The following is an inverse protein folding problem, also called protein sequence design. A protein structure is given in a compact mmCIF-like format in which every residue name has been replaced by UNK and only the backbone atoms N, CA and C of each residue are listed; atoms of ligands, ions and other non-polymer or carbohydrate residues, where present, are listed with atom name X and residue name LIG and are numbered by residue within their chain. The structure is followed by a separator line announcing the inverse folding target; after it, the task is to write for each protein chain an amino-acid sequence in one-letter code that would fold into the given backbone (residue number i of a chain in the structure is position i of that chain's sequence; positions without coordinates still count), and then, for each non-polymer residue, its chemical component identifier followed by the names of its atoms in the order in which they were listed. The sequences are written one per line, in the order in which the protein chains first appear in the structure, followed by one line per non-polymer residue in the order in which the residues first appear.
data_IF_157244387926
#
_entry.id   IF_157244387926
#
_cell.length_a   1.000
_cell.length_b   1.000
_cell.length_c   1.000
_cell.angle_alpha   90.00
_cell.angle_beta   90.00
_cell.angle_gamma   90.00
#
_symmetry.space_group_name_H-M   'P 1'
#
loop_
_entity.id
_entity.type
_entity.pdbx_description
1 polymer ?
#
# COMPACT_ATOMS: atom_id res chain seq x y z
N UNK A 1 -1.29 -4.55 29.63
CA UNK A 1 -1.40 -6.03 30.65
C UNK A 1 -1.66 -6.94 29.65
N UNK A 2 -0.98 -7.85 29.29
CA UNK A 2 -1.11 -9.26 28.42
C UNK A 2 -2.19 -10.09 29.37
N UNK A 3 -3.35 -10.21 29.09
CA UNK A 3 -3.90 -11.55 29.86
C UNK A 3 -3.82 -12.63 28.98
N UNK A 4 -2.58 -13.52 28.88
CA UNK A 4 -2.70 -14.32 28.20
C UNK A 4 -3.69 -15.65 28.83
N UNK A 5 -4.91 -16.10 27.91
CA UNK A 5 -6.13 -17.06 28.68
C UNK A 5 -5.05 -18.29 27.68
N UNK A 6 -3.89 -18.31 28.03
CA UNK A 6 -3.10 -19.58 27.88
C UNK A 6 -3.36 -20.85 28.37
N UNK A 7 -4.06 -21.39 27.30
CA UNK A 7 -5.16 -22.83 28.00
C UNK A 7 -6.25 -22.63 28.36
N UNK A 8 -7.37 -22.04 27.88
CA UNK A 8 -8.52 -22.66 28.07
C UNK A 8 -8.29 -23.72 26.91
N UNK A 9 -8.42 -24.93 27.22
CA UNK A 9 -8.44 -25.49 26.06
C UNK A 9 -9.87 -26.40 26.11
N UNK A 10 -10.59 -25.68 25.10
CA UNK A 10 -11.65 -26.40 24.47
C UNK A 10 -11.67 -27.37 24.38
N UNK A 11 -11.26 -28.65 24.51
CA UNK A 11 -11.41 -30.41 25.15
C UNK A 11 -13.01 -30.92 24.42
N UNK A 12 -13.33 -30.88 23.26
CA UNK A 12 -14.39 -31.50 22.85
C UNK A 12 -15.56 -31.54 23.01
N UNK A 13 -16.12 -30.56 23.21
CA UNK A 13 -17.64 -30.28 22.81
C UNK A 13 -18.21 -28.84 22.25
N UNK A 14 -19.13 -28.41 21.39
CA UNK A 14 -20.14 -27.62 20.92
C UNK A 14 -20.73 -27.23 22.38
N UNK A 15 -20.82 -25.84 22.64
CA UNK A 15 -21.34 -25.81 23.57
C UNK A 15 -21.21 -23.69 24.22
N UNK A 16 -21.93 -23.64 25.15
CA UNK A 16 -22.27 -22.07 25.37
C UNK A 16 -21.23 -21.94 26.68
N UNK A 17 -20.38 -20.93 26.68
CA UNK A 17 -19.61 -20.64 27.93
C UNK A 17 -19.76 -19.26 28.44
N UNK A 18 -19.26 -19.14 29.86
CA UNK A 18 -19.48 -17.50 30.32
C UNK A 18 -18.12 -17.46 30.79
N UNK A 19 -17.57 -16.17 30.99
CA UNK A 19 -16.57 -15.60 31.31
C UNK A 19 -17.14 -15.28 32.75
N UNK A 20 -16.69 -15.10 33.71
CA UNK A 20 -17.00 -14.28 35.14
C UNK A 20 -15.31 -14.07 35.43
N UNK A 21 -15.45 -12.57 35.39
CA UNK A 21 -13.95 -11.35 36.21
C UNK A 21 -14.40 -10.85 37.77
N UNK A 22 -13.19 -11.75 38.35
CA UNK A 22 -13.25 -10.94 39.51
C UNK A 22 -12.59 -9.58 39.55
N UNK A 23 -12.81 -8.55 39.65
CA UNK A 23 -12.18 -7.36 40.25
C UNK A 23 -11.29 -7.27 41.30
N UNK A 24 -10.16 -7.13 40.54
CA UNK A 24 -9.11 -7.12 42.10
C UNK A 24 -8.99 -6.24 42.77
N UNK A 25 -9.91 -5.49 42.88
CA UNK A 25 -10.02 -4.22 43.78
C UNK A 25 -10.84 -4.50 44.79
N UNK A 26 -11.88 -5.15 44.61
CA UNK A 26 -13.17 -5.48 45.03
C UNK A 26 -13.64 -6.87 45.62
N UNK A 27 -13.30 -6.82 46.78
CA UNK A 27 -13.66 -8.26 47.17
C UNK A 27 -15.07 -9.18 46.82
N UNK A 28 -14.91 -10.39 46.02
CA UNK A 28 -16.66 -10.87 45.69
C UNK A 28 -17.23 -9.93 44.70
N UNK A 29 -16.73 -9.00 44.11
CA UNK A 29 -17.15 -8.25 42.69
C UNK A 29 -16.77 -8.94 41.55
N UNK A 30 -17.96 -9.89 41.12
CA UNK A 30 -17.69 -10.76 39.92
C UNK A 30 -18.98 -10.01 38.95
N UNK A 31 -17.93 -10.11 37.69
CA UNK A 31 -18.82 -9.34 36.13
C UNK A 31 -18.87 -10.73 35.37
N UNK A 32 -19.97 -11.02 34.75
CA UNK A 32 -20.20 -12.29 33.83
C UNK A 32 -20.51 -11.84 32.20
N UNK A 33 -19.68 -12.08 31.57
CA UNK A 33 -19.77 -12.31 30.30
C UNK A 33 -20.93 -12.50 29.37
N UNK A 34 -21.23 -11.96 28.42
CA UNK A 34 -22.15 -12.21 27.40
C UNK A 34 -21.48 -13.96 27.21
N UNK A 35 -22.64 -14.69 27.25
CA UNK A 35 -22.65 -15.74 26.23
C UNK A 35 -22.01 -16.43 25.20
N UNK A 36 -20.58 -16.96 24.80
CA UNK A 36 -19.64 -17.17 23.94
C UNK A 36 -20.65 -18.67 23.42
N UNK A 37 -20.75 -18.64 22.33
CA UNK A 37 -20.99 -19.74 21.73
C UNK A 37 -19.76 -20.19 20.80
N UNK A 38 -19.07 -21.56 21.41
CA UNK A 38 -18.11 -21.87 20.46
C UNK A 38 -18.00 -23.09 19.08
N UNK A 39 -19.51 -22.58 18.67
CA UNK A 39 -19.95 -23.51 17.47
C UNK A 39 -18.79 -23.30 15.84
N UNK A 40 -18.53 -21.48 16.31
CA UNK A 40 -17.83 -21.48 14.99
C UNK A 40 -16.80 -20.61 15.79
N UNK A 41 -15.68 -20.23 14.48
CA UNK A 41 -14.10 -19.12 14.94
C UNK A 41 -14.57 -17.89 15.25
N UNK A 42 -15.84 -17.46 16.18
CA UNK A 42 -16.21 -15.59 16.01
C UNK A 42 -15.10 -15.58 17.09
N UNK A 43 -13.74 -15.06 17.00
CA UNK A 43 -13.28 -14.17 17.98
C UNK A 43 -13.59 -13.07 18.14
N UNK A 44 -14.79 -12.51 17.13
CA UNK A 44 -15.33 -11.38 17.33
C UNK A 44 -16.68 -11.63 19.08
N UNK A 45 -17.40 -12.96 19.10
CA UNK A 45 -18.20 -13.47 20.10
C UNK A 45 -17.32 -13.15 21.46
N UNK A 46 -16.09 -13.68 21.29
CA UNK A 46 -15.16 -13.42 22.38
C UNK A 46 -14.67 -12.00 22.77
N UNK A 47 -14.29 -11.70 21.80
CA UNK A 47 -14.01 -10.20 21.92
C UNK A 47 -14.86 -9.61 22.61
N UNK A 48 -15.94 -9.75 22.14
CA UNK A 48 -17.38 -8.52 22.17
C UNK A 48 -17.90 -9.13 24.23
N UNK A 49 -17.60 -10.62 24.39
CA UNK A 49 -17.73 -11.28 25.53
C UNK A 49 -16.59 -10.31 26.38
N UNK A 50 -15.55 -9.96 26.57
CA UNK A 50 -14.89 -9.31 27.08
C UNK A 50 -14.66 -8.06 26.97
N UNK A 51 -15.22 -7.61 26.16
CA UNK A 51 -14.97 -6.05 25.78
C UNK A 51 -15.81 -5.72 26.57
N UNK A 52 -16.87 -5.70 26.84
CA UNK A 52 -17.64 -5.26 28.15
C UNK A 52 -17.12 -5.45 28.99
N UNK A 53 -16.49 -6.21 29.57
CA UNK A 53 -15.76 -6.03 31.24
C UNK A 53 -14.83 -5.33 31.30
N UNK A 54 -14.24 -5.15 30.25
CA UNK A 54 -12.87 -4.11 30.35
C UNK A 54 -13.56 -2.26 29.67
N UNK A 55 -14.26 -2.49 28.69
CA UNK A 55 -14.80 -1.02 28.27
C UNK A 55 -15.81 -0.58 29.55
N UNK A 56 -16.62 -1.02 29.90
CA UNK A 56 -17.79 -0.76 30.68
C UNK A 56 -17.13 -0.57 32.16
N UNK A 57 -16.26 -1.11 32.73
CA UNK A 57 -16.19 -1.63 34.04
C UNK A 57 -14.75 -0.74 34.17
N UNK A 58 -14.01 -1.09 33.31
CA UNK A 58 -12.34 -0.67 33.26
C UNK A 58 -12.22 0.68 32.50
N UNK A 59 -13.05 1.08 31.39
CA UNK A 59 -12.76 2.03 30.74
C UNK A 59 -11.46 2.25 29.57
N UNK A 60 -10.71 0.42 29.14
CA UNK A 60 -9.92 0.28 28.39
C UNK A 60 -10.88 -0.60 27.45
N UNK A 61 -10.05 -0.28 26.19
CA UNK A 61 -10.30 -0.83 24.85
C UNK A 61 -8.73 -1.47 24.80
N UNK A 62 -9.41 -2.99 24.02
CA UNK A 62 -8.30 -4.50 24.04
C UNK A 62 -8.62 -4.65 22.54
N UNK A 63 -7.11 -5.04 22.62
CA UNK A 63 -6.79 -6.15 21.48
C UNK A 63 -7.07 -7.45 21.51
N UNK A 64 -7.51 -8.41 20.65
CA UNK A 64 -8.24 -9.50 21.28
C UNK A 64 -6.96 -10.46 19.55
N UNK A 65 -6.28 -11.31 20.28
CA UNK A 65 -6.10 -12.34 19.13
C UNK A 65 -6.41 -14.20 19.25
N UNK A 66 -6.35 -14.80 18.24
CA UNK A 66 -6.63 -16.33 18.72
C UNK A 66 -5.19 -17.19 17.89
N UNK A 67 -4.71 -17.79 18.80
CA UNK A 67 -3.72 -18.87 18.19
C UNK A 67 -4.10 -19.91 18.53
N UNK A 68 -4.38 -21.33 17.54
CA UNK A 68 -4.93 -22.72 17.66
C UNK A 68 -3.48 -23.34 17.49
N UNK A 69 -3.94 -24.54 18.29
CA UNK A 69 -2.55 -25.62 18.57
C UNK A 69 -3.43 -26.89 18.30
N UNK A 70 -2.71 -28.34 17.58
CA UNK A 70 -2.81 -29.46 17.32
C UNK A 70 -2.27 -30.02 18.72
N UNK A 71 -2.82 -31.46 18.29
CA UNK A 71 -2.33 -32.24 19.58
C UNK A 71 -0.93 -32.29 19.95
N UNK A 72 -0.23 -31.89 19.21
CA UNK A 72 1.30 -32.13 19.58
C UNK A 72 2.11 -30.51 19.87
N UNK A 73 0.97 -29.62 20.20
CA UNK A 73 1.43 -28.28 20.25
C UNK A 73 2.06 -27.35 19.29
N UNK A 74 1.31 -27.35 18.25
CA UNK A 74 2.09 -26.83 16.84
C UNK A 74 0.91 -26.21 16.30
N UNK A 75 1.21 -24.95 16.31
CA UNK A 75 0.23 -23.77 15.57
C UNK A 75 -0.32 -24.00 14.21
N UNK A 76 -1.17 -24.15 14.62
CA UNK A 76 -2.24 -24.35 12.76
C UNK A 76 -3.25 -23.46 12.66
N UNK A 77 -3.70 -23.06 11.23
CA UNK A 77 -4.94 -22.88 10.83
C UNK A 77 -6.14 -23.05 10.61
N UNK A 78 -6.16 -24.46 10.74
CA UNK A 78 -7.46 -24.81 10.82
C UNK A 78 -8.35 -25.14 12.47
N UNK A 79 -9.34 -24.63 12.21
CA UNK A 79 -10.63 -24.69 13.60
C UNK A 79 -10.77 -26.56 13.56
N UNK A 80 -10.87 -27.20 12.48
CA UNK A 80 -11.28 -28.71 12.98
C UNK A 80 -10.30 -29.77 13.88
N UNK A 81 -8.93 -29.50 13.16
CA UNK A 81 -7.44 -30.02 13.84
C UNK A 81 -7.28 -29.29 14.71
N UNK A 82 -7.72 -28.13 15.96
CA UNK A 82 -7.40 -27.35 17.02
C UNK A 82 -8.14 -28.84 18.16
N UNK A 83 -6.72 -28.89 19.15
CA UNK A 83 -7.08 -29.63 20.69
C UNK A 83 -7.14 -28.28 21.62
N UNK A 84 -6.10 -26.94 20.79
CA UNK A 84 -6.10 -26.18 21.87
C UNK A 84 -5.68 -24.76 21.23
N UNK A 85 -7.13 -23.97 22.52
CA UNK A 85 -7.14 -22.90 21.54
C UNK A 85 -6.36 -21.35 22.50
N UNK A 86 -5.22 -20.73 22.12
CA UNK A 86 -4.83 -19.93 22.96
C UNK A 86 -5.84 -18.60 22.68
N UNK A 87 -6.61 -17.48 23.44
CA UNK A 87 -6.89 -16.37 23.23
C UNK A 87 -5.65 -15.29 24.19
N UNK A 88 -5.15 -15.01 23.17
CA UNK A 88 -4.19 -13.54 23.49
C UNK A 88 -4.99 -12.26 23.50
N UNK A 89 -5.08 -11.44 25.08
CA UNK A 89 -6.04 -10.35 25.15
C UNK A 89 -5.30 -8.92 25.71
N UNK A 90 -5.54 -7.82 25.14
CA UNK A 90 -4.42 -6.91 25.50
C UNK A 90 -4.51 -5.84 26.04
N UNK A 91 -4.92 -5.29 26.78
CA UNK A 91 -5.19 -3.88 27.02
C UNK A 91 -4.78 -3.16 26.28
N UNK A 92 -5.19 -1.94 25.97
CA UNK A 92 -4.39 -0.95 25.41
C UNK A 92 -4.03 -0.19 25.89
N UNK A 93 -4.60 0.61 27.21
CA UNK A 93 -4.36 1.32 28.24
C UNK A 93 -3.71 0.99 29.66
N UNK A 94 -2.22 2.10 29.16
CA UNK A 94 -0.98 1.58 30.18
C UNK A 94 -1.92 1.94 31.89
N UNK A 95 -1.39 0.86 32.70
CA UNK A 95 -1.88 0.98 34.35
C UNK A 95 -0.73 0.20 35.17
N UNK A 96 -0.92 0.94 36.47
CA UNK A 96 0.18 0.33 37.44
C UNK A 96 -0.71 -0.90 38.10
N UNK A 97 -1.78 -0.76 38.08
CA UNK A 97 -2.92 -2.13 39.16
C UNK A 97 -2.86 -3.24 37.89
N UNK A 98 -3.40 -4.24 38.56
CA UNK A 98 -3.70 -5.10 38.30
C UNK A 98 -5.61 -5.16 37.56
N UNK A 99 -5.84 -5.33 36.59
CA UNK A 99 -7.37 -5.10 36.28
C UNK A 99 -8.55 -6.26 36.38
N UNK A 100 -7.71 -7.42 36.50
CA UNK A 100 -8.44 -8.40 36.36
C UNK A 100 -7.73 -9.46 37.61
N UNK A 101 -8.62 -9.89 38.48
CA UNK A 101 -8.05 -10.73 39.81
C UNK A 101 -7.76 -12.39 39.69
N UNK A 102 -9.02 -12.57 39.00
CA UNK A 102 -9.68 -14.08 38.80
C UNK A 102 -10.33 -13.79 37.21
N UNK A 103 -10.44 -14.86 36.69
CA UNK A 103 -10.76 -15.61 34.80
C UNK A 103 -11.48 -16.75 35.29
N UNK A 104 -12.35 -16.70 36.19
CA UNK A 104 -13.41 -18.29 35.70
C UNK A 104 -14.64 -18.55 34.29
N UNK A 105 -13.99 -19.55 33.99
CA UNK A 105 -15.40 -20.30 32.78
C UNK A 105 -16.44 -20.68 33.33
N UNK A 106 -17.59 -20.35 33.42
CA UNK A 106 -18.73 -21.66 33.64
C UNK A 106 -19.08 -21.71 32.37
N UNK A 107 -18.94 -23.28 31.90
CA UNK A 107 -19.55 -24.02 30.75
C UNK A 107 -21.29 -24.44 31.10
N UNK A 108 -22.01 -24.22 30.31
CA UNK A 108 -23.61 -24.40 30.60
C UNK A 108 -24.04 -26.20 30.25
N UNK A 109 -22.96 -27.14 29.79
CA UNK A 109 -23.04 -28.33 29.65
C UNK A 109 -21.72 -28.71 30.18
N UNK A 110 -21.88 -30.37 30.01
CA UNK A 110 -20.92 -31.31 31.18
C UNK A 110 -19.46 -31.57 30.72
N UNK A 111 -18.63 -30.65 29.99
CA UNK A 111 -17.40 -30.33 29.79
C UNK A 111 -16.46 -29.78 30.87
N UNK A 112 -15.00 -30.34 30.50
CA UNK A 112 -14.04 -29.91 31.83
C UNK A 112 -13.48 -28.89 30.84
N UNK A 113 -13.33 -27.96 31.56
CA UNK A 113 -12.42 -26.51 30.83
C UNK A 113 -11.47 -26.16 31.51
N UNK A 114 -10.01 -26.37 31.61
CA UNK A 114 -9.35 -25.62 32.31
C UNK A 114 -8.92 -24.95 31.51
N UNK A 115 -8.31 -23.92 32.66
CA UNK A 115 -8.10 -22.15 32.44
C UNK A 115 -6.38 -22.11 33.28
N UNK A 116 -5.63 -21.86 32.37
CA UNK A 116 -4.40 -21.61 32.71
C UNK A 116 -4.12 -19.98 32.93
N UNK A 117 -4.62 -18.69 34.05
CA UNK A 117 -3.90 -18.04 33.87
C UNK A 117 -2.17 -17.85 34.20
N UNK A 118 -1.41 -17.00 33.17
CA UNK A 118 -0.15 -16.89 33.26
C UNK A 118 -0.12 -16.58 34.52
N UNK A 119 0.90 -17.36 34.97
CA UNK A 119 1.89 -17.46 36.13
C UNK A 119 2.44 -15.75 36.66
N UNK A 120 2.57 -15.50 35.66
CA UNK A 120 2.79 -13.51 35.51
C UNK A 120 1.57 -13.11 34.93
N UNK A 121 0.71 -12.05 35.26
CA UNK A 121 0.02 -11.64 34.88
C UNK A 121 1.13 -10.05 34.76
N UNK A 122 2.02 -9.71 33.42
CA UNK A 122 2.67 -8.66 32.88
C UNK A 122 2.00 -7.72 32.98
N UNK A 123 2.32 -6.88 33.90
CA UNK A 123 1.91 -5.23 34.36
C UNK A 123 2.48 -4.37 33.08
N UNK A 124 1.07 -3.74 32.58
CA UNK A 124 2.01 -2.47 31.97
C UNK A 124 2.86 -1.98 32.35
N UNK A 125 3.38 -0.88 31.31
CA UNK A 125 4.53 0.30 31.92
C UNK A 125 3.60 1.17 32.54
N UNK A 126 4.44 2.00 33.51
CA UNK A 126 3.57 3.02 34.53
C UNK A 126 3.30 4.30 33.43
N UNK A 127 1.78 4.03 33.53
CA UNK A 127 0.96 5.07 32.19
C UNK A 127 2.13 6.40 32.41
N UNK A 128 1.84 7.34 31.25
CA UNK A 128 2.32 8.76 31.32
C UNK A 128 2.20 9.52 32.51
N UNK A 129 2.36 10.42 33.33
CA UNK A 129 1.99 11.10 34.58
C UNK A 129 3.53 12.73 34.58
N UNK A 130 2.42 13.46 35.31
CA UNK A 130 3.30 14.72 34.75
C UNK A 130 3.17 15.94 34.57
N UNK A 131 4.19 16.59 34.45
CA UNK A 131 3.89 18.19 33.56
C UNK A 131 5.23 18.20 33.03
N UNK A 132 4.92 18.63 31.15
CA UNK A 132 5.64 18.98 30.51
C UNK A 132 5.83 20.84 30.12
N UNK A 133 6.59 21.45 29.20
CA UNK A 133 6.98 22.32 28.94
C UNK A 133 6.87 22.49 27.37
N UNK A 134 6.97 23.63 26.75
CA UNK A 134 6.86 23.99 24.80
C UNK A 134 7.91 24.73 25.09
N UNK A 135 9.14 24.30 24.35
CA UNK A 135 10.43 25.34 24.07
C UNK A 135 9.79 25.88 22.47
N UNK A 136 9.68 27.49 22.17
CA UNK A 136 9.00 27.41 21.18
C UNK A 136 10.61 28.36 20.85
N UNK A 137 10.81 28.65 19.57
CA UNK A 137 11.67 29.36 19.10
C UNK A 137 11.01 30.41 17.76
N UNK A 138 11.46 31.77 17.96
CA UNK A 138 10.81 32.58 17.26
C UNK A 138 11.54 32.74 16.04
N UNK A 139 11.13 33.48 14.98
CA UNK A 139 11.57 33.68 13.40
C UNK A 139 13.05 34.45 13.66
N UNK A 140 13.53 35.20 14.64
CA UNK A 140 14.33 36.15 15.39
C UNK A 140 15.17 35.03 15.74
N UNK A 141 15.20 33.68 16.05
CA UNK A 141 15.85 33.02 16.77
C UNK A 141 15.73 33.26 18.06
N UNK A 142 14.68 34.14 18.93
CA UNK A 142 14.28 34.24 20.35
C UNK A 142 13.42 33.20 20.80
N UNK A 143 14.45 31.97 21.98
CA UNK A 143 14.15 30.92 22.85
C UNK A 143 13.11 31.58 23.46
N UNK A 144 11.61 30.86 23.75
CA UNK A 144 10.74 30.99 24.71
C UNK A 144 10.70 30.18 25.66
N UNK A 145 9.99 29.46 26.55
CA UNK A 145 10.06 28.27 27.68
C UNK A 145 8.36 28.56 27.75
N UNK A 146 7.19 27.84 27.67
CA UNK A 146 6.00 27.71 28.10
C UNK A 146 6.36 27.81 30.23
N UNK A 147 4.62 28.07 30.12
CA UNK A 147 4.23 27.73 31.68
C UNK A 147 4.26 26.10 31.30
N UNK A 148 3.91 25.56 32.78
CA UNK A 148 3.98 23.84 32.96
C UNK A 148 2.34 23.97 32.52
N UNK A 149 2.62 22.54 31.82
CA UNK A 149 1.51 22.15 31.01
C UNK A 149 1.21 20.53 31.71
N UNK A 150 -0.09 19.74 32.06
CA UNK A 150 0.02 18.86 32.50
C UNK A 150 -0.35 17.89 31.07
N UNK A 151 0.20 16.71 31.48
CA UNK A 151 -0.08 15.58 30.54
C UNK A 151 -1.17 15.28 29.46
N UNK A 152 -2.13 15.46 30.88
CA UNK A 152 -3.35 15.33 30.41
C UNK A 152 -4.19 16.73 29.79
N UNK A 153 -3.67 17.47 29.55
CA UNK A 153 -3.74 18.65 28.80
C UNK A 153 -5.33 18.68 27.38
N UNK A 154 -6.00 18.98 27.30
CA UNK A 154 -6.73 19.12 26.25
C UNK A 154 -5.66 20.00 25.31
N UNK A 155 -5.88 19.84 23.98
CA UNK A 155 -5.41 20.94 22.63
C UNK A 155 -5.13 22.60 23.66
N UNK A 156 -6.63 22.93 23.16
CA UNK A 156 -6.96 23.85 23.64
C UNK A 156 -6.37 24.60 24.96
N UNK A 157 -6.08 24.70 26.00
CA UNK A 157 -5.61 24.13 26.90
C UNK A 157 -3.95 24.86 26.89
N UNK A 158 -3.47 23.47 26.06
CA UNK A 158 -1.77 23.76 25.64
C UNK A 158 -1.92 24.98 24.56
N UNK A 159 -2.49 25.56 23.78
CA UNK A 159 -2.87 26.51 22.89
C UNK A 159 -2.73 27.70 23.45
N UNK A 160 -3.58 27.94 24.37
CA UNK A 160 -3.55 29.06 25.61
C UNK A 160 -1.85 29.24 26.00
N UNK A 161 -1.54 28.64 26.63
CA UNK A 161 -0.29 28.15 27.84
C UNK A 161 0.68 28.95 26.76
N UNK A 162 0.76 28.35 25.63
CA UNK A 162 1.75 28.52 24.47
C UNK A 162 1.53 29.68 24.08
N UNK A 163 0.40 30.42 23.59
CA UNK A 163 0.42 31.90 23.35
C UNK A 163 0.82 32.64 24.23
N UNK A 164 0.41 32.47 25.56
CA UNK A 164 0.69 33.01 26.72
C UNK A 164 2.15 33.74 26.30
N UNK A 165 2.60 32.40 27.04
CA UNK A 165 3.76 32.01 27.60
C UNK A 165 5.43 32.67 26.28
N UNK A 166 5.10 31.97 24.79
CA UNK A 166 5.65 32.38 23.65
C UNK A 166 5.73 32.79 23.59
N UNK A 167 7.40 33.78 23.53
CA UNK A 167 6.91 35.64 22.43
C UNK A 167 6.58 35.31 21.21
N UNK A 168 5.98 36.68 20.96
CA UNK A 168 5.06 36.69 19.30
C UNK A 168 3.96 35.99 18.80
N UNK A 169 3.52 35.00 19.43
CA UNK A 169 2.87 34.09 19.45
C UNK A 169 1.24 33.97 19.64
N UNK A 170 1.20 35.51 20.48
CA UNK A 170 -0.37 35.60 20.77
C UNK A 170 -1.41 35.95 19.61
N UNK A 171 -2.45 34.88 19.46
CA UNK A 171 -3.11 34.91 18.53
C UNK A 171 -2.74 34.25 16.98
N UNK A 172 -1.52 33.75 17.27
CA UNK A 172 -1.04 33.18 15.86
C UNK A 172 -0.89 32.36 15.92
N UNK A 173 -1.75 31.06 16.87
CA UNK A 173 -1.06 29.51 16.65
C UNK A 173 -3.07 28.73 16.95
N UNK A 174 -2.75 27.95 16.30
CA UNK A 174 -4.10 27.04 15.95
C UNK A 174 -3.70 25.54 16.95
N UNK A 175 -3.55 25.01 17.93
CA UNK A 175 -3.59 23.90 18.03
C UNK A 175 -4.53 22.67 17.82
N UNK A 176 -4.41 21.37 17.38
CA UNK A 176 -4.73 20.35 17.21
C UNK A 176 -4.55 18.90 17.72
N UNK A 177 -5.33 18.53 18.42
CA UNK A 177 -4.98 16.71 18.83
C UNK A 177 -4.51 16.19 17.58
N UNK A 178 -3.42 15.27 17.43
CA UNK A 178 -2.91 14.61 16.15
C UNK A 178 -3.92 13.24 16.46
N UNK A 179 -4.29 12.92 17.74
CA UNK A 179 -4.88 11.63 17.94
C UNK A 179 -3.90 10.32 17.59
N UNK A 180 -2.20 10.22 17.56
CA UNK A 180 -2.23 9.02 17.16
C UNK A 180 -2.09 8.24 18.68
N UNK A 181 -2.36 8.52 19.75
CA UNK A 181 -2.63 7.89 21.02
C UNK A 181 -3.99 7.75 20.97
N UNK A 182 -3.79 6.48 21.37
CA UNK A 182 -5.94 6.06 21.91
C UNK A 182 -6.00 6.38 23.31
N UNK A 183 -4.78 6.82 23.93
CA UNK A 183 -4.92 7.25 25.27
C UNK A 183 -4.31 8.30 25.78
N UNK A 184 -4.77 9.28 26.38
CA UNK A 184 -3.71 10.02 26.85
C UNK A 184 -2.54 9.73 28.08
N UNK A 185 -2.58 8.44 29.01
CA UNK A 185 -1.78 7.97 29.53
C UNK A 185 -0.80 7.08 28.66
N UNK A 186 -1.01 6.79 27.40
CA UNK A 186 0.04 6.16 26.63
C UNK A 186 1.18 7.10 25.94
N UNK A 187 0.49 8.65 25.55
CA UNK A 187 1.11 9.34 25.03
C UNK A 187 0.50 10.85 24.38
N UNK A 188 0.89 11.70 24.16
CA UNK A 188 0.53 13.15 23.19
C UNK A 188 0.77 13.39 22.24
N UNK A 189 0.21 13.91 21.40
CA UNK A 189 0.66 14.76 19.67
C UNK A 189 -0.40 15.19 19.74
N UNK A 190 0.37 16.36 19.05
CA UNK A 190 -0.73 18.05 18.67
C UNK A 190 0.34 18.19 17.24
N UNK A 191 -0.69 18.61 16.77
CA UNK A 191 -0.56 19.50 15.49
C UNK A 191 -0.88 20.80 16.10
N UNK A 192 0.22 21.42 15.25
CA UNK A 192 0.61 23.43 15.58
C UNK A 192 0.24 23.77 14.21
N UNK A 193 -0.66 24.49 13.81
CA UNK A 193 -0.67 25.60 12.99
C UNK A 193 -0.80 26.88 13.07
N UNK A 194 0.21 27.63 12.13
CA UNK A 194 0.84 29.12 12.62
C UNK A 194 -0.28 29.85 11.86
N UNK A 195 -0.90 30.47 12.17
CA UNK A 195 -2.26 31.55 11.62
C UNK A 195 -1.92 32.86 11.42
N UNK A 196 -1.11 33.30 10.20
CA UNK A 196 -0.84 34.47 9.83
C UNK A 196 0.32 35.27 10.67
N UNK A 197 0.86 34.03 11.49
CA UNK A 197 2.56 34.40 11.53
C UNK A 197 2.88 34.89 10.48
N UNK A 198 3.31 35.56 9.80
CA UNK A 198 4.26 35.96 8.49
C UNK A 198 5.78 35.76 8.63
N UNK A 199 6.02 34.99 9.68
CA UNK A 199 7.50 34.74 9.63
C UNK A 199 7.79 33.00 9.62
N UNK A 200 8.81 32.82 9.43
CA UNK A 200 8.93 31.25 9.67
C UNK A 200 9.49 30.75 11.65
N UNK A 201 9.35 30.79 11.95
CA UNK A 201 9.82 30.26 13.35
C UNK A 201 10.36 28.77 13.44
N UNK A 202 11.09 28.66 14.20
CA UNK A 202 11.81 27.45 14.58
C UNK A 202 11.23 26.27 15.05
N UNK A 203 12.12 24.67 15.21
CA UNK A 203 11.12 24.01 15.50
C UNK A 203 10.91 24.08 17.43
N UNK A 204 9.23 23.40 17.06
CA UNK A 204 8.93 23.89 18.81
C UNK A 204 9.30 22.29 19.10
N UNK A 205 9.77 22.35 20.96
CA UNK A 205 10.30 21.17 20.99
C UNK A 205 9.30 21.03 22.67
N UNK A 206 8.83 20.15 23.16
CA UNK A 206 8.43 19.02 24.43
C UNK A 206 9.61 19.19 24.96
N UNK A 207 9.58 19.71 26.27
CA UNK A 207 11.05 19.62 27.36
C UNK A 207 10.20 19.09 28.57
N UNK A 208 11.23 18.69 29.47
CA UNK A 208 10.25 17.80 30.66
C UNK A 208 10.05 19.24 31.06
N UNK A 209 9.30 19.20 32.70
CA UNK A 209 8.95 20.20 33.28
C UNK A 209 10.34 19.82 34.44
N UNK A 210 10.82 21.15 35.04
CA UNK A 210 12.06 20.44 36.12
C UNK A 210 11.69 19.92 37.39
N UNK A 211 10.40 21.24 37.87
CA UNK A 211 9.67 20.62 39.30
C UNK A 211 8.59 19.56 39.38
N UNK A 212 8.20 19.31 38.28
CA UNK A 212 7.34 18.34 38.14
C UNK A 212 6.87 17.53 36.56
N UNK A 213 8.51 16.54 36.22
CA UNK A 213 8.64 16.15 35.19
C UNK A 213 8.00 14.99 34.63
N UNK A 214 7.92 14.51 33.21
CA UNK A 214 7.12 13.91 32.87
C UNK A 214 7.63 12.54 33.47
N UNK A 215 6.64 11.39 33.66
CA UNK A 215 7.20 10.17 34.27
C UNK A 215 6.00 9.16 33.10
N UNK A 216 7.44 7.83 33.30
CA UNK A 216 6.29 6.94 32.04
C UNK A 216 7.45 6.09 31.97
N UNK A 217 7.48 5.23 31.19
CA UNK A 217 8.35 4.30 30.93
C UNK A 217 8.68 4.15 29.37
N UNK A 218 10.20 4.55 28.79
CA UNK A 218 10.95 4.88 27.72
C UNK A 218 9.85 6.12 27.01
N UNK A 219 9.70 7.68 27.74
CA UNK A 219 9.43 8.38 27.49
C UNK A 219 10.57 9.31 26.00
N UNK A 220 9.92 9.28 24.66
CA UNK A 220 10.31 9.94 23.62
C UNK A 220 9.86 11.39 23.09
N UNK A 221 10.48 11.90 22.93
CA UNK A 221 10.16 13.57 22.80
C UNK A 221 10.32 13.12 20.81
N UNK A 222 9.31 13.70 20.29
CA UNK A 222 9.45 13.81 18.67
C UNK A 222 8.86 15.16 18.51
N UNK A 223 9.69 15.71 17.56
CA UNK A 223 9.44 16.99 16.97
C UNK A 223 9.84 16.96 15.26
N UNK A 224 8.38 17.51 15.02
CA UNK A 224 9.22 17.63 13.60
C UNK A 224 8.14 18.41 12.95
N UNK A 225 8.91 19.66 11.73
CA UNK A 225 7.92 20.71 11.53
C UNK A 225 7.93 19.81 9.30
N UNK A 226 6.93 20.04 9.23
CA UNK A 226 6.64 20.18 7.85
C UNK A 226 6.38 21.24 7.01
N UNK A 227 7.01 21.93 6.24
CA UNK A 227 7.04 22.66 5.63
C UNK A 227 6.02 22.26 4.03
N UNK A 228 4.91 22.27 3.81
CA UNK A 228 4.68 22.48 2.49
C UNK A 228 5.70 23.43 1.04
N UNK A 229 6.62 22.73 0.73
CA UNK A 229 7.09 23.27 -0.09
C UNK A 229 6.49 23.64 -1.46
N UNK A 230 5.59 24.79 -1.47
CA UNK A 230 5.51 25.10 -2.60
C UNK A 230 5.75 26.43 -2.86
N UNK A 231 7.21 27.19 -3.62
CA UNK A 231 7.37 28.32 -4.13
C UNK A 231 6.19 28.79 -4.82
N UNK A 232 5.20 28.17 -5.56
CA UNK A 232 4.42 28.34 -6.35
C UNK A 232 3.11 28.35 -5.72
N UNK A 233 2.72 30.17 -5.58
CA UNK A 233 1.56 30.54 -5.36
C UNK A 233 0.51 30.32 -6.49
N UNK A 234 0.31 29.21 -7.43
CA UNK A 234 -0.61 28.87 -8.33
C UNK A 234 -0.94 27.13 -8.46
N UNK A 235 0.10 26.20 -8.47
CA UNK A 235 0.29 25.23 -8.15
C UNK A 235 1.38 24.14 -7.76
N UNK A 236 0.59 23.02 -7.00
CA UNK A 236 1.83 21.83 -6.84
C UNK A 236 2.06 21.85 -8.01
N UNK A 237 3.77 21.35 -8.33
CA UNK A 237 4.09 20.94 -9.71
C UNK A 237 3.35 18.90 -9.57
N UNK A 238 2.46 18.92 -10.47
CA UNK A 238 1.83 17.54 -10.76
C UNK A 238 3.21 16.61 -11.18
N UNK A 239 3.63 15.89 -10.29
CA UNK A 239 4.43 14.70 -11.00
C UNK A 239 4.10 14.74 -12.53
N UNK A 240 4.84 14.48 -13.33
CA UNK A 240 4.82 13.72 -14.39
C UNK A 240 4.06 12.74 -15.44
N UNK A 241 4.38 11.87 -13.79
CA UNK A 241 3.82 10.37 -13.89
C UNK A 241 1.79 10.84 -13.43
N UNK A 242 1.76 11.88 -13.47
CA UNK A 242 0.47 12.19 -13.04
C UNK A 242 -0.69 12.77 -14.35
N UNK A 243 0.55 13.15 -15.23
CA UNK A 243 0.23 14.44 -16.36
C UNK A 243 0.18 13.18 -17.60
N UNK A 244 -0.69 11.93 -17.35
CA UNK A 244 -1.21 11.24 -18.28
C UNK A 244 -1.64 11.53 -19.20
N UNK A 245 -1.25 11.70 -20.45
CA UNK A 245 -2.69 12.32 -21.49
C UNK A 245 -3.02 10.69 -21.69
N UNK A 246 -4.16 10.16 -21.99
CA UNK A 246 -4.85 9.42 -22.81
C UNK A 246 -4.10 9.39 -24.47
N UNK A 247 -3.22 8.99 -24.91
CA UNK A 247 -3.15 9.41 -26.42
C UNK A 247 -3.05 8.09 -27.22
N UNK A 248 -4.08 8.40 -28.29
CA UNK A 248 -5.02 7.18 -29.14
C UNK A 248 -3.77 6.97 -30.50
N UNK A 249 -2.64 7.25 -30.28
CA UNK A 249 -1.61 6.95 -31.28
C UNK A 249 -0.53 6.58 -30.45
N UNK A 250 0.15 5.32 -30.85
CA UNK A 250 1.31 5.55 -30.32
C UNK A 250 2.95 6.44 -30.29
N UNK A 251 3.29 6.53 -29.63
CA UNK A 251 4.29 7.87 -29.38
C UNK A 251 5.93 7.85 -29.43
N UNK A 252 6.80 8.56 -29.63
CA UNK A 252 7.83 8.38 -29.80
C UNK A 252 8.64 8.79 -28.41
N UNK A 253 8.78 8.46 -27.42
CA UNK A 253 9.56 8.73 -26.31
C UNK A 253 10.83 9.04 -26.62
N UNK A 254 11.68 10.06 -26.45
CA UNK A 254 13.05 10.10 -26.06
C UNK A 254 13.78 10.66 -24.80
N UNK A 255 14.59 10.05 -24.46
CA UNK A 255 15.50 10.63 -23.26
C UNK A 255 16.52 10.73 -23.29
N UNK A 256 17.26 12.19 -22.44
CA UNK A 256 18.56 12.59 -22.55
C UNK A 256 18.95 13.07 -21.06
N UNK A 257 19.91 12.46 -20.85
CA UNK A 257 20.60 12.30 -19.08
C UNK A 257 19.15 12.09 -18.59
N UNK A 258 18.27 10.71 -18.62
CA UNK A 258 17.47 10.20 -18.10
C UNK A 258 15.90 10.97 -18.17
N UNK A 259 16.27 12.26 -18.46
CA UNK A 259 15.16 12.98 -18.47
C UNK A 259 14.56 12.67 -20.30
N UNK A 260 12.84 13.14 -20.17
CA UNK A 260 12.29 12.79 -21.00
C UNK A 260 12.03 13.50 -22.10
N UNK A 261 12.45 13.71 -23.26
CA UNK A 261 12.17 15.06 -24.11
C UNK A 261 10.99 15.55 -24.19
N UNK A 262 10.44 17.01 -24.75
CA UNK A 262 9.60 17.15 -25.15
C UNK A 262 9.29 17.07 -26.36
N UNK A 263 8.25 16.62 -27.30
CA UNK A 263 8.05 17.27 -28.56
C UNK A 263 7.82 18.32 -29.22
N UNK A 264 8.36 18.47 -30.15
CA UNK A 264 7.99 19.67 -30.81
C UNK A 264 6.86 19.62 -31.14
N UNK A 265 6.13 21.24 -30.56
CA UNK A 265 4.56 21.43 -31.09
C UNK A 265 3.72 20.54 -30.20
N UNK A 266 4.22 19.82 -29.00
CA UNK A 266 3.23 18.59 -28.35
C UNK A 266 2.82 17.08 -29.18
N UNK A 267 3.31 17.03 -30.34
CA UNK A 267 2.88 15.73 -31.72
C UNK A 267 3.99 14.97 -31.73
N UNK A 268 3.98 13.70 -31.03
CA UNK A 268 5.14 12.54 -30.88
C UNK A 268 4.38 11.30 -31.52
N UNK A 269 2.93 11.83 -31.99
CA UNK A 269 2.29 10.66 -33.05
C UNK A 269 2.81 10.11 -33.69
N UNK A 270 3.19 9.04 -33.65
CA UNK A 270 3.49 7.44 -34.68
C UNK A 270 2.61 6.77 -35.67
N UNK A 271 2.81 7.10 -36.76
CA UNK A 271 2.09 6.05 -37.38
C UNK A 271 2.59 5.41 -38.16
N UNK A 272 1.98 4.05 -38.07
CA UNK A 272 2.19 2.87 -38.61
C UNK A 272 1.59 2.95 -40.50
N UNK A 273 2.63 3.05 -40.94
CA UNK A 273 1.93 3.18 -42.74
C UNK A 273 2.42 1.85 -43.11
N UNK A 274 1.12 0.98 -43.24
CA UNK A 274 1.27 -0.24 -44.46
C UNK A 274 1.27 -0.07 -45.57
N UNK A 275 2.12 -1.33 -46.00
CA UNK A 275 2.16 -1.38 -47.50
C UNK A 275 0.87 -1.48 -48.33
N UNK A 276 0.72 -1.00 -48.91
CA UNK A 276 -0.37 -0.79 -50.14
C UNK A 276 -0.53 -2.35 -50.72
N UNK A 277 -1.19 -3.02 -50.66
CA UNK A 277 -1.24 -3.83 -51.83
C UNK A 277 -1.38 -5.51 -51.62
N UNK A 278 -1.62 -6.26 -52.32
CA UNK A 278 -1.63 -7.63 -51.88
C UNK A 278 -0.92 -8.97 -52.98
N UNK A 279 -0.31 -9.70 -52.61
CA UNK A 279 -0.16 -10.83 -53.94
C UNK A 279 -1.23 -11.46 -53.92
N UNK A 280 -1.81 -12.24 -54.83
CA UNK A 280 -2.48 -12.72 -55.40
C UNK A 280 -2.26 -14.07 -55.75
N UNK A 281 -0.82 -14.76 -56.65
CA UNK A 281 -0.73 -15.43 -57.05
C UNK A 281 1.03 -15.29 -57.54
N UNK A 282 1.55 -16.44 -57.96
CA UNK A 282 2.92 -16.30 -58.44
C UNK A 282 3.11 -17.67 -58.84
N UNK A 283 4.00 -17.53 -59.85
CA UNK A 283 4.58 -18.41 -60.68
C UNK A 283 5.69 -18.64 -60.78
N UNK A 284 6.55 -19.93 -60.61
CA UNK A 284 8.32 -20.18 -60.61
C UNK A 284 8.45 -21.34 -62.02
N UNK A 285 9.60 -20.52 -62.49
CA UNK A 285 9.94 -21.25 -64.16
C UNK A 285 11.29 -21.63 -63.25
N UNK A 286 11.51 -22.59 -62.85
CA UNK A 286 12.79 -23.29 -63.07
C UNK A 286 13.86 -23.43 -64.38
N UNK A 287 13.98 -23.71 -65.39
CA UNK A 287 14.37 -23.30 -66.82
C UNK A 287 15.08 -22.11 -67.01
N UNK A 288 14.34 -20.83 -66.21
CA UNK A 288 14.89 -19.65 -66.78
C UNK A 288 14.47 -18.60 -65.59
N UNK A 289 15.05 -19.36 -64.40
CA UNK A 289 14.61 -18.99 -62.93
C UNK A 289 13.63 -17.88 -63.07
N UNK A 290 12.78 -17.74 -63.61
CA UNK A 290 12.09 -16.57 -63.48
C UNK A 290 10.85 -16.50 -62.72
N UNK A 291 10.91 -15.77 -61.29
CA UNK A 291 9.89 -15.57 -60.85
C UNK A 291 8.07 -14.30 -61.47
N UNK A 292 7.18 -15.28 -61.85
CA UNK A 292 5.91 -14.02 -62.13
C UNK A 292 5.73 -13.64 -60.85
N UNK A 293 4.96 -12.34 -60.65
CA UNK A 293 4.48 -12.01 -59.48
C UNK A 293 3.24 -11.32 -59.73
N UNK A 294 1.71 -11.96 -59.56
CA UNK A 294 0.58 -11.73 -59.88
C UNK A 294 0.11 -10.43 -58.47
N UNK A 295 -0.65 -9.51 -58.19
CA UNK A 295 -1.32 -8.86 -56.90
C UNK A 295 -2.28 -7.41 -57.26
N UNK A 296 -2.50 -6.43 -56.51
CA UNK A 296 -3.26 -5.41 -56.39
C UNK A 296 -2.50 -4.83 -56.22
N UNK A 297 -3.03 -3.18 -56.22
CA UNK A 297 -1.72 -2.26 -55.96
C UNK A 297 -0.35 -2.48 -55.69
N UNK A 298 0.36 -3.24 -56.32
CA UNK A 298 1.40 -3.27 -55.92
C UNK A 298 2.57 -2.45 -56.60
N UNK A 299 3.57 -1.60 -56.41
CA UNK A 299 4.21 -0.27 -56.64
C UNK A 299 4.47 -0.48 -57.81
N UNK A 300 3.97 1.01 -58.61
CA UNK A 300 4.70 0.74 -60.20
C UNK A 300 6.12 1.41 -60.46
N UNK A 301 7.17 1.48 -59.72
CA UNK A 301 8.53 1.16 -60.27
C UNK A 301 9.67 0.95 -59.21
N UNK A 302 10.20 0.32 -59.85
CA UNK A 302 11.29 -0.35 -58.77
C UNK A 302 12.05 0.37 -57.94
N UNK A 303 12.06 1.79 -57.51
CA UNK A 303 12.33 2.06 -56.46
C UNK A 303 10.79 1.98 -55.00
N UNK A 304 10.19 0.94 -55.57
CA UNK A 304 9.14 1.16 -54.47
C UNK A 304 9.47 -0.37 -53.91
N UNK A 305 10.39 -1.32 -54.24
CA UNK A 305 10.60 -2.51 -53.88
C UNK A 305 11.77 -2.31 -53.15
N UNK A 306 11.79 -2.57 -51.57
CA UNK A 306 13.13 -3.12 -51.17
C UNK A 306 13.61 -4.18 -51.31
N UNK A 307 12.86 -5.29 -50.69
CA UNK A 307 13.45 -6.57 -51.25
C UNK A 307 12.25 -7.66 -52.41
N UNK A 308 12.64 -8.25 -52.69
CA UNK A 308 12.27 -9.58 -53.54
C UNK A 308 13.11 -11.09 -53.21
N UNK A 309 12.16 -12.00 -52.64
CA UNK A 309 12.76 -12.98 -51.72
C UNK A 309 11.73 -14.36 -52.51
N UNK A 310 12.89 -15.33 -52.83
CA UNK A 310 11.88 -16.63 -52.66
C UNK A 310 12.79 -17.69 -52.77
N UNK A 311 12.28 -18.76 -51.75
CA UNK A 311 13.19 -19.67 -51.56
C UNK A 311 14.32 -19.46 -51.55
N UNK A 312 14.63 -18.44 -50.35
CA UNK A 312 15.95 -17.70 -49.83
C UNK A 312 16.95 -17.22 -50.91
N UNK A 313 16.12 -17.36 -52.02
CA UNK A 313 17.56 -16.21 -52.66
C UNK A 313 16.71 -15.18 -53.06
N UNK A 314 17.48 -13.62 -53.33
CA UNK A 314 17.18 -12.38 -53.95
C UNK A 314 16.62 -13.14 -54.97
N UNK A 315 15.86 -12.10 -55.62
CA UNK A 315 15.21 -11.65 -56.80
C UNK A 315 15.31 -10.53 -57.51
N UNK A 316 16.17 -10.83 -59.18
CA UNK A 316 16.53 -8.83 -59.30
C UNK A 316 14.99 -8.93 -60.72
N UNK A 317 14.60 -7.61 -60.05
CA UNK A 317 13.57 -7.36 -60.54
C UNK A 317 13.18 -6.80 -61.99
N UNK A 318 12.63 -7.26 -62.75
CA UNK A 318 12.90 -6.87 -64.56
C UNK A 318 11.74 -5.40 -64.40
N UNK A 319 12.52 -4.49 -64.13
CA UNK A 319 11.51 -2.94 -64.02
C UNK A 319 10.46 -3.28 -65.39
N UNK A 320 10.97 -3.70 -66.65
CA UNK A 320 9.88 -3.26 -67.79
C UNK A 320 8.85 -3.82 -67.38
N UNK A 321 8.59 -5.15 -66.19
CA UNK A 321 7.25 -5.50 -66.43
C UNK A 321 6.56 -5.43 -65.01
N UNK A 322 7.41 -4.40 -64.49
CA UNK A 322 6.47 -3.77 -63.21
C UNK A 322 5.60 -3.00 -63.75
N UNK A 323 4.08 -3.61 -62.96
CA UNK A 323 2.42 -3.08 -62.80
C UNK A 323 2.01 -2.66 -61.83
N UNK A 324 0.94 -2.22 -61.61
CA UNK A 324 0.13 -2.19 -60.45
C UNK A 324 -0.49 -3.40 -59.95
N UNK A 325 -0.76 -4.34 -61.03
CA UNK A 325 -0.88 -5.78 -60.79
C UNK A 325 0.18 -6.78 -61.03
N UNK A 326 1.30 -6.50 -61.22
CA UNK A 326 2.56 -7.58 -60.95
C UNK A 326 3.67 -7.64 -61.55
N UNK A 327 4.65 -8.19 -61.61
CA UNK A 327 5.90 -8.11 -61.95
C UNK A 327 6.80 -9.42 -61.80
N UNK A 328 7.72 -9.28 -62.69
CA UNK A 328 8.71 -10.35 -63.00
C UNK A 328 10.13 -10.13 -62.30
N UNK A 329 10.35 -11.13 -62.03
CA UNK A 329 11.96 -10.55 -61.18
C UNK A 329 12.14 -12.31 -61.77
N UNK A 330 13.83 -12.41 -61.40
CA UNK A 330 15.28 -13.47 -61.80
C UNK A 330 15.51 -14.11 -60.70
N UNK A 331 15.69 -14.89 -60.00
CA UNK A 331 16.53 -15.80 -59.18
C UNK A 331 17.31 -15.33 -59.22
N UNK A 332 18.48 -14.49 -58.21
CA UNK A 332 20.37 -14.63 -58.00
C UNK A 332 20.48 -16.15 -58.06
N UNK A 333 20.43 -16.89 -56.93
CA UNK A 333 20.80 -18.44 -56.80
C UNK A 333 19.55 -18.80 -57.01
N UNK A 334 20.00 -20.60 -56.96
CA UNK A 334 19.19 -21.79 -56.98
C UNK A 334 18.04 -21.41 -55.83
N UNK A 335 16.73 -21.61 -55.79
CA UNK A 335 15.76 -21.52 -54.82
C UNK A 335 16.19 -22.85 -53.77
N UNK A 336 15.98 -22.87 -52.45
CA UNK A 336 15.92 -24.05 -51.24
C UNK A 336 14.92 -24.84 -51.56
N UNK A 337 15.02 -26.34 -51.70
CA UNK A 337 14.11 -27.31 -51.91
C UNK A 337 12.93 -27.26 -50.54
N UNK A 338 11.93 -27.04 -50.97
CA UNK A 338 10.54 -26.64 -50.09
C UNK A 338 9.29 -26.26 -50.64
N UNK A 339 8.51 -26.23 -49.44
CA UNK A 339 6.96 -25.39 -49.90
C UNK A 339 7.21 -24.27 -49.91
N UNK A 340 7.16 -22.97 -50.72
CA UNK A 340 7.84 -21.85 -50.45
C UNK A 340 7.07 -20.82 -50.85
N UNK A 341 6.66 -19.59 -50.59
CA UNK A 341 6.40 -18.76 -50.68
C UNK A 341 6.83 -17.27 -51.37
N UNK A 342 6.36 -16.57 -51.91
CA UNK A 342 7.52 -15.19 -52.34
C UNK A 342 7.10 -14.04 -51.05
N UNK A 343 8.18 -13.85 -50.69
CA UNK A 343 8.37 -12.44 -49.55
C UNK A 343 8.70 -11.21 -50.14
N UNK A 344 7.76 -9.80 -50.90
CA UNK A 344 7.77 -8.83 -51.11
C UNK A 344 7.91 -7.74 -50.23
N UNK A 345 8.69 -7.36 -49.78
CA UNK A 345 9.28 -6.13 -49.13
C UNK A 345 9.57 -4.74 -49.96
N UNK A 346 8.11 -3.83 -50.18
CA UNK A 346 8.36 -2.57 -50.20
C UNK A 346 9.09 -1.55 -49.31
N UNK A 347 8.84 -0.10 -49.78
CA UNK A 347 9.41 0.96 -49.27
C UNK A 347 8.56 1.08 -47.48
N UNK A 348 7.23 0.49 -47.37
CA UNK A 348 6.47 0.50 -46.58
C UNK A 348 6.21 -0.62 -45.87
N UNK A 349 7.17 -1.66 -46.20
CA UNK A 349 7.15 -3.07 -45.23
C UNK A 349 7.11 -4.10 -46.62
N UNK A 350 6.20 -5.40 -46.06
CA UNK A 350 6.55 -6.32 -46.15
C UNK A 350 4.73 -6.30 -46.68
N UNK A 351 4.86 -6.77 -48.07
CA UNK A 351 3.86 -6.66 -49.22
C UNK A 351 2.49 -8.16 -48.74
N UNK A 352 1.53 -8.00 -48.52
CA UNK A 352 0.71 -9.46 -47.60
C UNK A 352 0.83 -10.04 -48.74
N UNK A 353 0.57 -11.63 -48.69
CA UNK A 353 0.45 -12.54 -49.89
C UNK A 353 -1.04 -13.30 -49.28
N UNK A 354 -1.89 -13.27 -49.99
CA UNK A 354 -3.54 -13.25 -50.21
C UNK A 354 -3.54 -14.85 -49.35
N UNK A 355 -4.47 -14.63 -48.59
CA UNK A 355 -4.91 -15.95 -47.92
C UNK A 355 -4.95 -17.13 -48.27
N UNK A 356 -5.28 -17.26 -49.89
CA UNK A 356 -5.18 -18.52 -51.09
C UNK A 356 -4.05 -18.50 -51.66
N UNK A 357 -3.35 -18.09 -51.25
CA UNK A 357 -1.74 -18.15 -52.39
C UNK A 357 -1.47 -19.67 -51.70
N UNK A 358 -1.03 -20.61 -52.65
CA UNK A 358 -0.46 -21.91 -52.35
C UNK A 358 1.20 -22.10 -52.41
N UNK A 359 2.03 -22.24 -51.35
CA UNK A 359 3.54 -22.47 -51.60
C UNK A 359 3.40 -23.11 -53.02
N UNK A 360 4.54 -23.22 -53.94
CA UNK A 360 5.31 -24.07 -54.96
C UNK A 360 7.02 -24.23 -54.63
#
# INVERSE_FOLDING_TARGET
MRVNLSGVNFTDSPGTYQLVFGDPDIANSYTVSKSIDMNEDNIWTIRSAVYDYFVYKKYTDIEASITRYDVNDTEIDNFTNATKVVIDIKCLKLSTTKRVGTVTVIKSTTGQVQIALPDAVQLSSPPLSGKYKVKCIASDGTESISDSIAYNSGSNWVNEIVMRSCSKLYDKLEMYEANDYRYTKNGRSYFVRFIGLNDDPGQFEIIDDPDSPLTGNNITFINETIHPFSHNIFYEPVPYELLRTYETKPQVLVSVDGHNAACPNLDCDFEFIEAVGEITSFTYTEATKLLSIVGTALPTEAAGFSQVEFAKSNCTIDASTITATGFSCTLDNNPTCGSEVPAVISAFGLIPNAAAISPQ
#
